data_IF_009904765439
#
_entry.id   IF_009904765439
#
_cell.length_a   1.000
_cell.length_b   1.000
_cell.length_c   1.000
_cell.angle_alpha   90.00
_cell.angle_beta   90.00
_cell.angle_gamma   90.00
#
_symmetry.space_group_name_H-M   'P 1'
#
loop_
_entity.id
_entity.type
_entity.pdbx_description
1 polymer ?
#
# COMPACT_ATOMS: atom_id res chain seq x y z
N UNK A 1 24.91 -9.31 0.77
CA UNK A 1 23.82 -8.56 0.64
C UNK A 1 22.98 -7.94 -0.65
N UNK A 2 22.03 -8.26 -0.78
CA UNK A 2 21.55 -8.43 -1.97
C UNK A 2 21.31 -6.91 -2.20
N UNK A 3 21.32 -6.45 -3.92
CA UNK A 3 21.05 -5.71 -4.58
C UNK A 3 19.78 -4.56 -4.18
N UNK A 4 20.57 -3.92 -3.75
CA UNK A 4 18.71 -3.00 -3.33
C UNK A 4 18.34 -2.23 -4.86
N UNK A 5 17.34 -3.23 -5.53
CA UNK A 5 16.87 -2.71 -7.25
C UNK A 5 16.11 -2.15 -7.05
N UNK A 6 15.48 -1.62 -5.53
CA UNK A 6 14.10 -0.27 -5.92
C UNK A 6 14.32 1.23 -5.27
N UNK A 7 15.93 1.04 -5.12
CA UNK A 7 16.49 2.35 -4.54
C UNK A 7 15.72 3.67 -5.28
N UNK A 8 15.74 3.47 -6.91
CA UNK A 8 14.91 4.85 -7.22
C UNK A 8 13.56 4.98 -7.07
N UNK A 9 12.91 3.71 -6.57
CA UNK A 9 11.57 4.25 -6.36
C UNK A 9 10.79 4.67 -5.02
N UNK A 10 11.75 5.20 -4.24
CA UNK A 10 11.79 5.65 -2.68
C UNK A 10 11.84 7.34 -2.98
N UNK A 11 10.78 7.85 -2.60
CA UNK A 11 10.87 8.85 -2.66
C UNK A 11 11.51 9.56 -1.45
N UNK A 12 12.07 11.24 -1.64
CA UNK A 12 12.99 11.71 -0.84
C UNK A 12 12.46 12.96 0.02
N UNK A 13 11.92 13.48 1.06
CA UNK A 13 11.18 14.90 1.93
C UNK A 13 12.42 15.49 2.01
N UNK A 14 12.51 16.07 1.25
CA UNK A 14 13.38 17.24 1.92
C UNK A 14 15.10 17.33 2.76
N UNK A 15 14.47 18.29 3.49
CA UNK A 15 16.07 18.56 4.36
C UNK A 15 16.39 17.41 4.98
N UNK A 16 15.81 16.19 5.18
CA UNK A 16 16.63 15.01 6.03
C UNK A 16 16.38 13.73 4.82
N UNK A 17 17.53 13.32 4.52
CA UNK A 17 17.86 12.38 3.64
C UNK A 17 17.31 10.96 3.90
N UNK A 18 16.11 11.05 4.16
CA UNK A 18 14.86 9.87 4.52
C UNK A 18 14.33 9.19 2.97
N UNK A 19 14.74 7.85 2.85
CA UNK A 19 13.70 7.51 1.67
C UNK A 19 12.85 6.90 2.13
N UNK A 20 11.35 7.32 1.55
CA UNK A 20 9.83 6.92 1.92
C UNK A 20 9.83 5.62 0.93
N UNK A 21 8.73 4.85 1.58
CA UNK A 21 8.08 3.42 0.04
C UNK A 21 6.97 4.25 -0.28
N UNK A 22 6.81 5.28 -1.06
CA UNK A 22 5.36 6.08 -0.85
C UNK A 22 4.44 5.42 -1.52
N UNK A 23 4.37 4.20 -2.38
CA UNK A 23 3.68 3.54 -3.17
C UNK A 23 3.04 2.40 -2.14
N UNK A 24 3.75 2.21 -0.59
CA UNK A 24 3.16 1.32 0.13
C UNK A 24 2.44 1.82 1.58
N UNK A 25 2.62 3.59 1.45
CA UNK A 25 2.21 4.09 2.55
C UNK A 25 0.57 4.24 2.47
N UNK A 26 -0.08 4.45 3.97
CA UNK A 26 -1.64 4.62 3.96
C UNK A 26 -1.53 6.48 4.25
N UNK A 27 -2.76 6.82 3.51
CA UNK A 27 -2.93 7.93 3.12
C UNK A 27 -2.48 8.82 4.37
N UNK A 28 -2.70 8.25 5.83
CA UNK A 28 -2.18 9.35 6.92
C UNK A 28 -0.67 9.16 7.39
N UNK A 29 -0.61 8.10 6.80
CA UNK A 29 1.33 8.14 6.65
C UNK A 29 1.96 9.31 5.90
N UNK A 30 1.26 9.47 4.43
CA UNK A 30 1.28 10.48 3.69
C UNK A 30 1.61 11.79 3.87
N UNK A 31 0.44 11.96 4.26
CA UNK A 31 0.38 13.23 5.10
C UNK A 31 0.62 13.83 6.50
N UNK A 32 0.60 12.91 7.15
CA UNK A 32 0.88 13.53 8.90
C UNK A 32 2.03 12.93 9.35
N UNK A 33 2.76 11.89 8.61
CA UNK A 33 3.70 11.04 8.71
C UNK A 33 3.55 10.29 10.09
N UNK A 34 2.19 9.48 10.35
CA UNK A 34 1.48 8.78 11.23
C UNK A 34 2.20 7.28 10.64
N UNK A 35 2.74 6.39 12.08
CA UNK A 35 2.83 5.24 11.58
C UNK A 35 1.91 4.48 12.76
N UNK A 36 1.17 3.00 12.45
CA UNK A 36 0.14 2.52 13.16
C UNK A 36 -0.03 1.29 12.81
N UNK A 37 -0.60 0.33 13.46
CA UNK A 37 -1.05 -0.84 12.99
C UNK A 37 -1.87 -1.15 12.06
N UNK A 38 -2.72 -0.33 12.16
CA UNK A 38 -3.66 0.47 10.82
C UNK A 38 -3.17 1.06 9.71
N UNK A 39 -1.98 1.56 9.81
CA UNK A 39 -1.10 1.73 8.68
C UNK A 39 -0.13 0.81 7.73
N UNK A 40 -0.04 -0.13 8.94
CA UNK A 40 0.39 -1.54 8.08
C UNK A 40 -0.39 -2.39 7.53
N UNK A 41 -1.71 -2.45 7.85
CA UNK A 41 -2.51 -2.78 7.41
C UNK A 41 -2.70 -2.23 5.72
N UNK A 42 -2.64 -1.09 5.84
CA UNK A 42 -3.18 -0.37 4.58
C UNK A 42 -1.55 -1.29 3.58
N UNK A 43 -0.34 -1.15 3.79
CA UNK A 43 0.99 -1.49 3.27
C UNK A 43 0.30 -3.02 3.30
N UNK A 44 -0.15 -4.00 3.67
CA UNK A 44 -0.41 -5.16 3.56
C UNK A 44 -1.38 -5.89 2.51
N UNK A 45 -2.64 -4.41 2.37
CA UNK A 45 -3.11 -4.63 1.09
C UNK A 45 -2.37 -4.49 -0.51
N UNK A 46 -1.33 -3.46 0.07
CA UNK A 46 -0.35 -3.60 -1.13
C UNK A 46 0.45 -4.76 -1.38
N UNK A 47 0.98 -5.41 -0.26
CA UNK A 47 1.39 -6.64 -0.42
C UNK A 47 0.64 -7.62 -1.09
N UNK A 48 -0.66 -8.07 -0.96
CA UNK A 48 -1.65 -8.88 -1.25
C UNK A 48 -1.79 -8.65 -2.86
N UNK A 49 -1.84 -7.13 -3.06
CA UNK A 49 -1.89 -6.88 -4.76
C UNK A 49 -0.89 -7.30 -5.30
N UNK A 50 0.57 -7.09 -4.82
CA UNK A 50 2.41 -7.42 -5.72
C UNK A 50 1.91 -9.29 -5.55
N UNK A 51 1.19 -9.78 -4.60
CA UNK A 51 1.33 -11.22 -4.31
C UNK A 51 0.69 -11.82 -5.25
N UNK A 52 -0.65 -11.24 -5.84
CA UNK A 52 -1.32 -12.00 -7.17
C UNK A 52 -1.10 -11.42 -8.54
N UNK A 53 0.12 -9.91 -8.47
CA UNK A 53 0.30 -9.85 -10.06
C UNK A 53 1.94 -10.01 -10.00
N UNK A 54 2.61 -11.26 -9.31
CA UNK A 54 3.56 -11.57 -9.19
C UNK A 54 4.89 -10.47 -9.42
N UNK A 55 4.54 -9.93 -8.46
CA UNK A 55 5.73 -8.48 -7.72
C UNK A 55 5.09 -7.39 -8.76
N UNK A 56 4.15 -7.11 -9.99
CA UNK A 56 3.90 -6.19 -10.47
C UNK A 56 4.16 -4.87 -9.46
N UNK A 57 5.01 -3.43 -10.37
CA UNK A 57 5.19 -2.48 -9.45
C UNK A 57 3.83 -1.63 -9.42
N UNK A 58 3.40 -1.63 -7.82
CA UNK A 58 1.58 -0.80 -7.51
C UNK A 58 1.45 0.61 -7.98
N UNK A 59 1.18 1.07 -8.59
CA UNK A 59 0.71 2.42 -9.52
C UNK A 59 1.93 2.89 -10.81
N UNK A 60 1.88 1.67 -11.80
CA UNK A 60 2.76 1.89 -12.39
C UNK A 60 2.05 2.74 -13.61
N UNK A 61 3.57 3.51 -14.01
CA UNK A 61 2.89 4.81 -14.91
C UNK A 61 2.82 5.69 -14.47
N UNK A 62 2.59 5.82 -12.97
CA UNK A 62 2.40 6.99 -12.18
C UNK A 62 3.93 7.29 -11.71
N UNK A 63 4.59 8.55 -11.42
CA UNK A 63 5.84 9.05 -10.70
C UNK A 63 5.12 9.05 -9.22
N UNK A 64 6.40 8.91 -7.72
CA UNK A 64 6.04 9.07 -6.37
C UNK A 64 5.47 10.59 -6.37
N UNK A 65 5.52 11.64 -6.96
CA UNK A 65 4.45 12.69 -6.11
C UNK A 65 2.87 12.47 -7.06
N UNK A 66 2.68 12.23 -8.28
CA UNK A 66 1.17 11.42 -8.60
C UNK A 66 0.42 9.89 -8.04
N UNK A 67 1.56 9.29 -7.15
CA UNK A 67 1.21 8.21 -6.39
C UNK A 67 0.72 8.89 -5.15
N UNK A 68 1.57 10.01 -4.33
CA UNK A 68 0.93 10.44 -3.23
C UNK A 68 -0.12 11.44 -3.55
N UNK A 69 -0.09 12.20 -4.83
CA UNK A 69 -1.60 12.74 -4.94
C UNK A 69 -3.19 11.83 -5.10
N UNK A 70 -2.80 10.56 -6.01
CA UNK A 70 -3.45 9.54 -5.91
C UNK A 70 -4.32 8.79 -4.82
N UNK A 71 -3.49 8.55 -4.27
CA UNK A 71 -3.70 8.17 -2.65
C UNK A 71 -4.31 9.04 -1.65
N UNK A 72 -4.10 10.44 -1.47
CA UNK A 72 -4.54 11.32 -1.03
C UNK A 72 -6.20 11.66 -1.28
N UNK A 73 -6.27 11.39 -2.79
CA UNK A 73 -7.27 11.82 -4.01
C UNK A 73 -8.69 10.37 -3.24
N UNK A 74 -8.24 9.71 -2.55
CA UNK A 74 -8.54 8.60 -2.15
C UNK A 74 -8.38 7.13 -3.21
N UNK A 75 -7.57 7.59 -4.23
CA UNK A 75 -7.73 6.54 -4.83
C UNK A 75 -6.80 5.47 -4.76
N UNK A 76 -7.51 4.05 -4.83
CA UNK A 76 -6.60 2.67 -4.74
C UNK A 76 -6.41 2.17 -6.20
N UNK A 77 -5.36 0.71 -5.71
CA UNK A 77 -4.86 -0.01 -6.81
C UNK A 77 -6.17 -0.14 -7.16
N UNK A 78 -6.14 -1.20 -9.05
CA UNK A 78 -7.41 -1.22 -9.32
C UNK A 78 -7.50 -3.36 -9.40
N UNK A 79 -8.03 -3.80 -9.39
CA UNK A 79 -8.66 -5.20 -9.01
C UNK A 79 -8.02 -5.59 -10.30
N UNK A 80 -6.33 -6.82 -9.90
CA UNK A 80 -6.01 -7.80 -10.97
C UNK A 80 -6.77 -8.42 -11.67
N UNK A 81 -6.21 -8.61 -13.26
CA UNK A 81 -6.61 -9.89 -13.93
C UNK A 81 -6.47 -11.35 -13.40
N UNK A 82 -7.81 -11.98 -13.11
CA UNK A 82 -7.64 -13.32 -12.34
C UNK A 82 -7.42 -12.95 -10.95
N UNK A 83 -7.73 -11.89 -10.27
CA UNK A 83 -7.27 -12.12 -8.80
C UNK A 83 -8.83 -13.00 -7.86
N UNK A 84 -8.86 -13.91 -7.54
CA UNK A 84 -9.65 -14.27 -6.58
C UNK A 84 -10.54 -12.90 -5.80
N UNK A 85 -11.81 -13.82 -6.08
CA UNK A 85 -12.96 -12.51 -5.39
C UNK A 85 -12.18 -12.13 -3.86
N UNK A 86 -12.06 -13.16 -2.98
CA UNK A 86 -11.47 -13.69 -1.50
C UNK A 86 -10.42 -12.48 -1.30
N UNK A 87 -9.45 -12.57 -2.24
CA UNK A 87 -8.30 -11.62 -2.08
C UNK A 87 -8.60 -10.10 -2.25
N UNK A 88 -9.17 -9.75 -3.08
CA UNK A 88 -10.07 -8.72 -3.77
C UNK A 88 -10.58 -8.20 -2.59
N UNK A 89 -11.77 -8.96 -1.64
CA UNK A 89 -12.41 -8.17 -1.06
C UNK A 89 -11.86 -7.56 0.59
N UNK A 90 -10.63 -8.89 0.63
CA UNK A 90 -9.52 -8.49 1.57
C UNK A 90 -8.94 -7.03 1.46
N UNK A 91 -8.03 -7.12 0.13
CA UNK A 91 -7.69 -5.84 -0.12
C UNK A 91 -8.44 -4.29 -0.26
N UNK A 92 -9.73 -4.48 -0.57
CA UNK A 92 -10.52 -3.38 -0.29
C UNK A 92 -10.93 -3.30 0.98
N UNK A 93 -11.15 -3.68 1.98
CA UNK A 93 -11.06 -3.70 3.63
C UNK A 93 -9.55 -3.13 3.92
N UNK A 94 -9.06 -3.80 3.28
CA UNK A 94 -7.37 -2.99 4.12
C UNK A 94 -7.11 -1.66 3.38
N UNK A 95 -7.77 -1.59 2.14
CA UNK A 95 -7.56 0.07 1.73
C UNK A 95 -8.96 0.92 1.89
N UNK A 96 -9.66 0.91 3.32
CA UNK A 96 -10.26 1.88 3.61
C UNK A 96 -9.90 2.96 4.67
N UNK A 97 -10.72 4.33 3.83
CA UNK A 97 -10.40 5.10 3.99
C UNK A 97 -10.06 5.48 5.53
N UNK A 98 -10.67 5.35 6.08
CA UNK A 98 -10.30 5.77 7.68
C UNK A 98 -10.11 4.44 8.47
N UNK A 99 -8.68 4.93 8.81
CA UNK A 99 -7.88 3.42 9.67
C UNK A 99 -9.09 2.51 10.91
N UNK A 100 -9.55 2.75 11.01
CA UNK A 100 -10.46 2.25 12.29
C UNK A 100 -11.17 1.06 11.51
N UNK A 101 -11.75 1.39 10.13
CA UNK A 101 -12.23 0.64 9.06
C UNK A 101 -12.21 -0.38 8.26
N UNK A 102 -10.42 -0.77 8.67
CA UNK A 102 -9.53 -1.44 8.27
C UNK A 102 -9.66 -2.93 9.04
N UNK A 103 -9.42 -3.74 8.97
CA UNK A 103 -9.61 -5.39 9.41
C UNK A 103 -8.38 -5.18 10.34
N UNK A 104 -8.62 -5.87 11.21
CA UNK A 104 -7.22 -6.18 12.39
C UNK A 104 -6.45 -7.33 11.79
N UNK A 105 -5.18 -8.00 12.14
CA UNK A 105 -4.60 -8.77 11.61
C UNK A 105 -5.34 -10.43 11.93
N UNK A 106 -5.90 -9.98 13.03
CA UNK A 106 -6.96 -11.58 13.77
C UNK A 106 -8.12 -11.95 12.68
N UNK A 107 -8.99 -10.98 12.43
CA UNK A 107 -10.17 -10.84 11.33
C UNK A 107 -9.24 -11.37 10.31
N UNK A 108 -8.68 -10.77 9.79
CA UNK A 108 -7.59 -11.19 8.42
C UNK A 108 -7.45 -12.69 8.30
N UNK A 109 -6.61 -13.02 9.56
CA UNK A 109 -6.11 -14.22 9.24
C UNK A 109 -7.46 -15.80 9.99
N UNK A 110 -8.75 -15.23 10.00
CA UNK A 110 -10.13 -15.59 10.13
C UNK A 110 -10.55 -15.71 8.76
N UNK A 111 -10.31 -14.56 8.05
CA UNK A 111 -11.25 -14.47 6.62
C UNK A 111 -10.31 -15.72 5.50
N UNK A 112 -8.71 -15.70 6.09
CA UNK A 112 -7.87 -16.65 4.80
C UNK A 112 -7.78 -18.45 5.56
N UNK A 113 -8.85 -19.04 6.40
CA UNK A 113 -8.68 -20.30 6.95
C UNK A 113 -9.76 -20.67 6.48
#
# INVERSE_FOLDING_TARGET
MTRDIYQSDYYKKGSRNVLLPVRWMAPESIADGVNTYDTDIWSYGIVLWEIVTLAAQPYHGMSNEEVINFVLSKGVLTRPEECPNLLWELMERCWEWLPKQRPTCCEIIEMLE
#
